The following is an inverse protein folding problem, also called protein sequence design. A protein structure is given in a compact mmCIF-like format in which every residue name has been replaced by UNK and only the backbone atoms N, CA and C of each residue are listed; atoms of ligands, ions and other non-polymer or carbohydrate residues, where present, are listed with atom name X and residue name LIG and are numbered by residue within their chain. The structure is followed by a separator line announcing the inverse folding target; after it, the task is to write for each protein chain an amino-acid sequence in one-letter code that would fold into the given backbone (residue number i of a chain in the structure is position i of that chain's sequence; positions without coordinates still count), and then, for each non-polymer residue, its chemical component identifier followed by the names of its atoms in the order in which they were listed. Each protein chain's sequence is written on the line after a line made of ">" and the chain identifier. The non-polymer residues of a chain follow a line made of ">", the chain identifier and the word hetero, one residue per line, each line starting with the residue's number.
data_IF_519952522692
#
_entry.id   IF_519952522692
#
_cell.length_a   1.000
_cell.length_b   1.000
_cell.length_c   1.000
_cell.angle_alpha   90.00
_cell.angle_beta   90.00
_cell.angle_gamma   90.00
#
_symmetry.space_group_name_H-M   'P 1'
#
loop_
_entity.id
_entity.type
_entity.pdbx_description
1 polymer ?
#
# COMPACT_ATOMS: atom_id res chain seq x y z
N UNK A 1 2.79 19.04 -0.67
CA UNK A 1 2.93 17.59 -0.31
C UNK A 1 2.45 16.98 0.85
N UNK A 2 1.19 16.08 0.80
CA UNK A 2 0.86 15.15 1.29
C UNK A 2 1.61 14.15 2.17
N UNK A 3 1.62 14.13 3.50
CA UNK A 3 1.90 13.07 4.08
C UNK A 3 1.17 12.44 5.10
N UNK A 4 1.61 10.70 5.17
CA UNK A 4 0.88 9.97 6.41
C UNK A 4 1.75 9.09 6.79
N UNK A 5 1.50 8.92 8.30
CA UNK A 5 2.69 8.22 9.06
C UNK A 5 1.36 7.44 9.52
N UNK A 6 1.62 5.91 9.99
CA UNK A 6 0.93 5.16 11.32
C UNK A 6 1.32 3.86 11.41
N UNK A 7 1.52 3.41 12.86
CA UNK A 7 1.68 2.35 12.92
C UNK A 7 0.70 1.45 14.08
N UNK A 8 0.68 0.06 12.98
CA UNK A 8 -0.39 -0.69 14.33
C UNK A 8 0.35 -1.97 14.61
N UNK A 9 -0.79 -2.63 14.96
CA UNK A 9 -0.16 -3.89 16.02
C UNK A 9 -1.16 -5.14 15.07
N UNK A 10 -0.74 -5.69 14.17
CA UNK A 10 -1.16 -6.92 13.73
C UNK A 10 -1.39 -8.02 14.74
N UNK A 11 -2.37 -9.37 14.51
CA UNK A 11 -2.31 -10.22 14.67
C UNK A 11 -1.91 -11.28 13.67
N UNK A 12 -0.14 -11.11 13.83
CA UNK A 12 0.13 -11.85 12.74
C UNK A 12 1.66 -11.93 13.38
N UNK A 13 2.66 -13.11 12.71
CA UNK A 13 3.91 -12.77 12.19
C UNK A 13 4.20 -11.82 11.35
N UNK A 14 5.74 -11.11 12.15
CA UNK A 14 6.05 -10.27 11.08
C UNK A 14 6.26 -10.66 9.22
N UNK A 15 6.84 -11.96 9.21
CA UNK A 15 6.73 -12.82 8.17
C UNK A 15 5.51 -12.95 7.65
N UNK A 16 4.43 -13.24 8.20
CA UNK A 16 3.21 -13.18 7.69
C UNK A 16 2.48 -11.93 7.18
N UNK A 17 2.86 -10.97 7.67
CA UNK A 17 2.27 -9.61 7.41
C UNK A 17 3.20 -9.17 5.89
N UNK A 18 4.57 -9.19 6.21
CA UNK A 18 5.30 -8.95 4.80
C UNK A 18 5.16 -9.49 3.64
N UNK A 19 4.23 -10.99 3.72
CA UNK A 19 3.47 -11.46 2.31
C UNK A 19 2.31 -11.46 2.41
N UNK A 20 1.38 -10.39 3.09
CA UNK A 20 -0.02 -9.56 2.57
C UNK A 20 0.77 -8.46 2.08
N UNK A 21 2.16 -8.29 1.99
CA UNK A 21 2.03 -6.73 1.61
C UNK A 21 2.74 -7.21 0.43
N UNK A 22 3.34 -7.94 0.52
CA UNK A 22 4.41 -8.60 -0.74
C UNK A 22 3.31 -9.33 -2.11
N UNK A 23 1.82 -9.49 -1.64
CA UNK A 23 1.28 -9.76 -2.38
C UNK A 23 0.70 -9.22 -3.38
N UNK A 24 1.35 -8.47 -4.34
CA UNK A 24 0.48 -7.68 -4.95
C UNK A 24 -0.79 -7.78 -5.61
N UNK A 25 -0.98 -9.09 -6.26
CA UNK A 25 -1.69 -9.11 -7.30
C UNK A 25 -2.98 -9.74 -6.52
N UNK A 26 -3.13 -9.45 -5.20
CA UNK A 26 -4.34 -10.13 -4.03
C UNK A 26 -5.01 -8.41 -3.92
N UNK A 27 -4.32 -7.98 -4.21
CA UNK A 27 -5.02 -6.44 -3.65
C UNK A 27 -6.25 -6.09 -3.48
N UNK A 28 -6.15 -6.36 -4.94
CA UNK A 28 -8.13 -6.13 -4.90
C UNK A 28 -9.23 -7.06 -4.38
N UNK A 29 -8.77 -8.26 -3.87
CA UNK A 29 -9.09 -8.93 -2.87
C UNK A 29 -9.61 -8.38 -1.60
N UNK A 30 -9.00 -7.23 -1.20
CA UNK A 30 -8.96 -7.31 0.04
C UNK A 30 -9.34 -5.32 0.13
N UNK A 31 -8.80 -4.73 -0.74
CA UNK A 31 -8.44 -3.33 -0.69
C UNK A 31 -9.38 -2.87 -1.86
N UNK A 32 -10.81 -2.14 -1.48
CA UNK A 32 -12.10 -2.01 -2.30
C UNK A 32 -11.18 -0.68 -3.38
N UNK A 33 -10.86 0.06 -3.56
CA UNK A 33 -10.05 1.21 -3.81
C UNK A 33 -9.37 0.40 -4.99
N UNK A 34 -8.65 -0.46 -4.71
CA UNK A 34 -7.37 -1.33 -5.81
C UNK A 34 -8.63 -1.74 -6.74
N UNK A 35 -9.08 -1.50 -8.12
CA UNK A 35 -9.91 -2.50 -8.73
C UNK A 35 -8.34 -3.77 -9.96
N UNK A 36 -7.34 -3.24 -10.11
CA UNK A 36 -6.23 -4.16 -10.18
C UNK A 36 -5.19 -3.80 -9.87
N UNK A 37 -4.13 -4.72 -9.94
CA UNK A 37 -2.77 -4.36 -9.41
C UNK A 37 -2.23 -5.91 -10.52
N UNK A 38 -0.98 -5.27 -11.09
CA UNK A 38 -0.42 -6.55 -11.85
C UNK A 38 1.40 -6.05 -11.54
N UNK A 39 1.48 -6.89 -11.63
CA UNK A 39 3.46 -7.32 -12.01
C UNK A 39 3.94 -7.36 -12.96
N UNK A 40 4.39 -6.28 -13.26
CA UNK A 40 4.61 -5.96 -14.73
C UNK A 40 5.73 -6.33 -15.10
N UNK A 41 7.28 -6.02 -14.06
CA UNK A 41 8.40 -6.78 -14.30
C UNK A 41 8.82 -7.23 -12.77
N UNK A 42 9.82 -8.47 -12.85
CA UNK A 42 10.64 -9.01 -11.37
C UNK A 42 11.88 -9.02 -11.73
N UNK A 43 12.65 -8.03 -11.00
CA UNK A 43 14.32 -7.47 -10.86
C UNK A 43 14.96 -8.57 -9.65
N UNK A 44 15.02 -9.53 -9.39
CA UNK A 44 15.51 -9.23 -8.10
C UNK A 44 14.60 -8.76 -7.13
N UNK A 45 15.67 -8.18 -6.05
CA UNK A 45 14.30 -7.89 -4.72
C UNK A 45 13.59 -6.55 -5.38
N UNK A 46 13.18 -5.73 -6.14
CA UNK A 46 12.53 -4.93 -7.36
C UNK A 46 11.57 -5.22 -8.18
N UNK A 47 10.57 -5.01 -7.85
CA UNK A 47 9.30 -5.24 -8.78
C UNK A 47 8.80 -4.16 -9.33
N UNK A 48 7.98 -3.80 -10.20
CA UNK A 48 7.23 -2.79 -11.34
C UNK A 48 6.33 -3.09 -11.38
N UNK A 49 5.25 -2.77 -10.39
CA UNK A 49 3.72 -2.56 -9.90
C UNK A 49 2.47 -1.84 -10.54
N UNK A 50 2.16 -2.42 -11.23
CA UNK A 50 0.93 -1.16 -12.02
C UNK A 50 -0.06 -1.45 -11.06
N UNK A 51 -1.12 -0.21 -10.64
CA UNK A 51 -2.21 -0.16 -10.01
C UNK A 51 -3.04 0.79 -10.50
N UNK A 52 -4.02 0.11 -10.63
CA UNK A 52 -5.59 0.83 -11.31
C UNK A 52 -5.94 1.11 -10.04
N UNK A 53 -6.59 1.84 -9.45
CA UNK A 53 -7.88 2.91 -8.53
C UNK A 53 -8.60 3.26 -8.80
N UNK A 54 -9.79 2.88 -7.94
CA UNK A 54 -11.38 3.36 -8.77
C UNK A 54 -11.54 4.33 -7.69
N UNK A 55 -12.19 5.59 -7.92
CA UNK A 55 -12.56 6.48 -7.06
C UNK A 55 -14.09 7.07 -7.63
N UNK A 56 -13.34 8.36 -8.25
CA UNK A 56 -14.98 9.12 -8.95
C UNK A 56 -14.53 8.48 -10.61
N UNK A 57 -13.31 8.50 -10.72
CA UNK A 57 -12.50 7.59 -11.96
C UNK A 57 -11.80 6.93 -11.87
N UNK A 58 -11.18 6.16 -12.89
CA UNK A 58 -10.36 5.10 -12.30
C UNK A 58 -9.07 5.97 -13.08
N UNK A 59 -7.92 5.71 -11.76
CA UNK A 59 -6.45 5.99 -12.06
C UNK A 59 -5.48 4.79 -11.86
N UNK A 60 -4.35 5.25 -13.07
CA UNK A 60 -3.29 4.19 -13.00
C UNK A 60 -2.11 4.62 -12.56
N UNK A 61 -1.49 3.80 -11.79
CA UNK A 61 0.15 4.58 -11.85
C UNK A 61 1.22 3.33 -11.48
N UNK A 62 2.03 3.18 -11.63
CA UNK A 62 3.36 2.43 -11.41
C UNK A 62 4.16 2.88 -10.86
N UNK A 63 4.83 1.64 -9.72
CA UNK A 63 5.40 1.58 -8.21
C UNK A 63 6.60 1.26 -8.83
N UNK A 64 7.94 1.18 -8.26
CA UNK A 64 8.91 0.41 -7.80
C UNK A 64 8.71 -0.24 -6.79
N UNK A 65 8.47 -1.28 -6.43
CA UNK A 65 8.27 -1.87 -5.39
C UNK A 65 10.01 -2.73 -4.81
N UNK A 66 10.59 -2.07 -3.80
CA UNK A 66 11.72 -2.59 -3.57
C UNK A 66 12.06 -3.12 -1.87
N UNK A 67 11.92 -4.78 -2.05
CA UNK A 67 11.61 -5.60 -0.98
C UNK A 67 13.04 -6.18 -0.36
N UNK A 68 13.16 -5.74 0.70
CA UNK A 68 14.42 -5.55 1.61
C UNK A 68 13.45 -6.60 2.78
N UNK A 69 14.69 -6.94 3.86
CA UNK A 69 14.17 -7.45 4.82
C UNK A 69 13.21 -6.96 6.08
N UNK A 70 12.16 -7.46 6.45
CA UNK A 70 11.18 -6.77 7.20
C UNK A 70 10.77 -5.32 6.29
N UNK A 71 11.26 -5.20 5.56
CA UNK A 71 10.48 -3.39 5.18
C UNK A 71 10.22 -3.98 3.26
N UNK A 72 9.38 -3.15 2.80
CA UNK A 72 9.20 -2.81 1.12
C UNK A 72 8.68 -1.41 1.43
N UNK A 73 9.61 -0.86 0.31
CA UNK A 73 9.22 0.55 0.08
C UNK A 73 9.44 0.72 -1.22
N UNK A 74 8.44 2.21 -1.49
CA UNK A 74 8.37 2.06 -3.16
C UNK A 74 8.19 3.66 -3.77
N UNK A 75 8.79 3.93 -5.00
CA UNK A 75 9.22 5.12 -5.61
C UNK A 75 7.99 4.98 -6.68
N UNK A 76 7.24 6.04 -7.38
CA UNK A 76 6.28 6.35 -8.50
C UNK A 76 7.70 5.81 -9.61
N UNK A 77 7.42 5.44 -10.53
CA UNK A 77 7.78 4.97 -11.52
C UNK A 77 7.26 6.30 -12.83
N UNK A 78 5.64 6.21 -13.32
CA UNK A 78 4.59 6.80 -13.56
C UNK A 78 3.54 6.66 -13.66
N UNK A 79 2.40 7.40 -14.14
CA UNK A 79 1.25 7.16 -13.90
C UNK A 79 0.16 8.42 -13.47
N UNK A 80 -1.57 8.46 -13.72
CA UNK A 80 -2.09 9.79 -14.02
C UNK A 80 -2.36 10.12 -12.70
N UNK A 81 -1.96 9.69 -11.57
CA UNK A 81 -2.86 9.92 -10.33
C UNK A 81 -1.80 11.08 -9.52
N UNK A 82 -0.46 10.41 -9.65
CA UNK A 82 0.59 11.29 -8.82
C UNK A 82 1.75 11.70 -9.61
N UNK A 83 2.16 13.08 -9.05
CA UNK A 83 3.33 13.44 -9.19
C UNK A 83 4.57 12.90 -8.83
N UNK A 84 4.49 12.63 -7.32
CA UNK A 84 5.33 12.24 -6.28
C UNK A 84 4.63 10.93 -5.64
N UNK A 85 5.35 9.71 -5.47
CA UNK A 85 4.66 8.84 -4.38
C UNK A 85 5.82 8.19 -4.06
N UNK A 86 5.95 7.67 -2.65
CA UNK A 86 7.24 7.39 -2.10
C UNK A 86 6.79 7.07 -1.18
N UNK A 87 7.16 5.81 -0.31
CA UNK A 87 6.79 4.97 1.47
C UNK A 87 7.09 4.15 1.24
N UNK A 88 6.50 3.31 2.86
CA UNK A 88 7.50 2.21 3.48
C UNK A 88 6.32 1.65 3.85
N UNK A 89 6.66 0.18 3.96
CA UNK A 89 5.73 -0.79 5.11
C UNK A 89 7.21 -1.63 5.83
N UNK A 90 6.73 -1.04 7.15
CA UNK A 90 7.93 -1.68 8.06
C UNK A 90 7.66 -2.44 8.71
N UNK A 91 8.07 -3.98 9.16
CA UNK A 91 7.48 -4.66 10.01
C UNK A 91 8.41 -5.04 11.15
N UNK A 92 8.35 -4.91 12.27
CA UNK A 92 8.95 -5.84 13.53
C UNK A 92 8.18 -6.60 14.32
N UNK A 93 8.73 -8.01 14.98
CA UNK A 93 7.92 -8.69 16.09
C UNK A 93 7.89 -7.51 17.22
N UNK A 94 6.62 -7.21 17.90
CA UNK A 94 6.60 -7.46 19.32
C UNK A 94 5.50 -7.90 20.10
N UNK A 95 5.86 -8.56 20.98
CA UNK A 95 5.08 -9.22 22.17
C UNK A 95 4.27 -10.63 21.20
N UNK A 96 4.77 -11.21 20.23
CA UNK A 96 4.23 -12.07 19.79
C UNK A 96 3.49 -12.15 18.78
N UNK A 97 3.80 -10.45 18.52
CA UNK A 97 2.26 -10.21 17.28
C UNK A 97 3.41 -9.29 16.18
N UNK A 98 3.21 -8.34 15.34
CA UNK A 98 3.62 -7.72 14.52
C UNK A 98 3.40 -6.02 14.75
N UNK A 99 4.50 -5.37 14.87
CA UNK A 99 4.13 -3.92 14.72
C UNK A 99 4.71 -3.55 13.50
N UNK A 100 3.56 -2.89 12.47
CA UNK A 100 3.44 -2.69 11.17
C UNK A 100 3.34 -1.23 10.98
N UNK A 101 4.92 -0.13 10.55
CA UNK A 101 4.68 1.02 10.46
C UNK A 101 4.69 1.00 8.85
N UNK A 102 3.79 2.35 8.72
CA UNK A 102 3.78 2.52 7.41
C UNK A 102 3.58 4.12 7.08
N UNK A 103 4.42 4.71 5.81
CA UNK A 103 4.80 5.91 5.64
C UNK A 103 4.41 6.38 4.14
N UNK A 104 3.98 7.21 3.80
CA UNK A 104 3.52 7.00 2.60
C UNK A 104 3.82 9.30 2.49
N UNK A 105 4.05 9.32 1.29
CA UNK A 105 4.95 10.78 1.32
C UNK A 105 4.14 11.19 -0.66
N UNK A 106 3.42 12.17 -1.16
CA UNK A 106 2.33 11.98 -2.51
C UNK A 106 2.25 13.54 -2.84
N UNK A 107 2.55 13.64 -4.05
CA UNK A 107 2.40 14.78 -4.35
C UNK A 107 1.42 14.52 -5.46
N UNK A 108 -0.42 14.94 -5.67
CA UNK A 108 -0.44 14.09 -6.44
C UNK A 108 -0.75 15.46 -8.38
N UNK A 109 -0.93 14.61 -9.20
CA UNK A 109 -1.16 15.19 -10.53
C UNK A 109 -2.04 16.74 -10.14
N UNK A 110 -1.60 18.00 -11.35
CA UNK A 110 -2.71 19.14 -10.98
C UNK A 110 -4.12 18.91 -12.02
N UNK A 111 -4.21 17.95 -12.54
CA UNK A 111 -5.84 17.25 -12.96
C UNK A 111 -6.24 16.82 -11.76
N UNK A 112 -6.11 16.36 -10.63
CA UNK A 112 -6.76 15.86 -9.53
C UNK A 112 -7.14 16.60 -8.83
N UNK A 113 -8.60 16.89 -8.84
CA UNK A 113 -9.26 17.51 -7.83
C UNK A 113 -9.41 17.53 -6.40
N UNK A 114 -8.68 18.53 -5.91
CA UNK A 114 -8.84 18.61 -4.71
C UNK A 114 -9.61 17.62 -3.49
N UNK A 115 -11.29 17.49 -3.54
CA UNK A 115 -11.78 16.47 -3.13
C UNK A 115 -11.12 15.17 -3.21
N UNK A 116 -10.97 14.66 -4.25
CA UNK A 116 -10.36 13.13 -4.39
C UNK A 116 -8.64 13.12 -3.66
N UNK A 117 -7.92 13.88 -3.79
CA UNK A 117 -6.82 13.96 -2.74
C UNK A 117 -6.96 13.94 -1.10
N UNK A 118 -7.71 14.98 -0.90
CA UNK A 118 -8.32 15.24 0.64
C UNK A 118 -8.84 13.79 0.96
N UNK A 119 -9.62 12.82 -0.02
CA UNK A 119 -10.05 11.11 0.67
C UNK A 119 -9.29 10.62 0.38
N UNK A 120 -8.56 10.51 -0.18
CA UNK A 120 -7.41 9.43 -0.31
C UNK A 120 -6.36 10.00 0.95
N UNK A 121 -6.03 10.65 1.47
CA UNK A 121 -5.15 11.06 2.44
C UNK A 121 -5.84 10.46 4.43
N UNK A 122 -7.41 11.74 4.08
CA UNK A 122 -8.56 11.85 5.12
C UNK A 122 -9.18 9.92 5.90
N UNK A 123 -9.47 9.73 4.60
CA UNK A 123 -10.65 8.53 4.51
C UNK A 123 -10.13 7.00 4.15
N UNK A 124 -9.19 7.09 3.19
CA UNK A 124 -8.66 6.01 2.77
C UNK A 124 -8.01 5.39 3.39
N UNK A 125 -7.04 5.94 4.38
CA UNK A 125 -5.59 5.54 5.16
C UNK A 125 -6.07 4.89 6.15
N UNK A 126 -7.07 5.00 6.73
CA UNK A 126 -8.45 4.21 7.83
C UNK A 126 -8.65 3.10 7.43
N UNK A 127 -9.41 3.26 6.43
CA UNK A 127 -10.35 1.98 5.84
C UNK A 127 -9.14 1.00 5.34
N UNK A 128 -8.28 1.87 4.91
CA UNK A 128 -6.85 0.37 4.35
C UNK A 128 -6.61 -0.25 5.26
N UNK A 129 -6.34 0.58 6.63
CA UNK A 129 -5.91 -0.46 7.84
C UNK A 129 -6.56 -1.47 8.31
N UNK A 130 -8.48 -0.84 8.55
CA UNK A 130 -8.91 -1.73 8.54
C UNK A 130 -9.05 -2.81 7.49
N UNK A 131 -8.83 -2.63 6.45
CA UNK A 131 -9.30 -3.80 5.48
C UNK A 131 -7.89 -4.72 5.69
N UNK A 132 -6.45 -4.67 5.84
CA UNK A 132 -5.78 -4.72 6.46
C UNK A 132 -5.57 -5.93 7.66
N UNK A 133 -6.55 -5.61 8.68
CA UNK A 133 -6.78 -6.04 9.85
C UNK A 133 -7.74 -7.04 9.60
N UNK A 134 -8.88 -7.25 8.63
CA UNK A 134 -9.13 -8.10 8.01
C UNK A 134 -8.80 -9.04 7.43
N UNK A 135 -7.66 -8.64 6.78
CA UNK A 135 -7.06 -9.53 5.69
C UNK A 135 -6.39 -10.18 6.26
N UNK A 136 -5.84 -10.06 7.56
CA UNK A 136 -4.90 -10.92 8.23
C UNK A 136 -5.56 -11.93 9.31
N UNK A 137 -6.81 -11.39 9.68
CA UNK A 137 -7.40 -12.53 10.44
C UNK A 137 -8.36 -13.29 9.01
N UNK A 138 -8.75 -13.32 8.06
CA UNK A 138 -8.94 -14.10 7.05
C UNK A 138 -8.15 -15.12 6.54
N UNK A 139 -6.75 -14.50 6.78
CA UNK A 139 -5.68 -15.84 6.39
C UNK A 139 -5.43 -16.50 7.21
N UNK A 140 -5.01 -15.93 8.55
CA UNK A 140 -4.42 -16.89 9.54
C UNK A 140 -5.55 -16.38 10.94
N UNK A 141 -6.87 -16.44 10.69
CA UNK A 141 -7.77 -16.93 11.78
C UNK A 141 -7.53 -15.88 13.19
N UNK A 142 -6.79 -15.07 13.09
CA UNK A 142 -6.64 -14.13 14.62
C UNK A 142 -6.96 -12.63 14.77
#
# INVERSE_FOLDING_TARGET
>A
MAEAKTSEIFNCTPDEFYKVVGDYEKYPEFLSEVKACKVLKSEGSRKLVEYTVSMIKDFKYRLWMNEEPNKISWVLESGDLFKVSNGYWQVQEEGGKTRASYFVEAKFNLFVPGPIAKALVNVNLPNMMSSYHKRVKELYGK
#
